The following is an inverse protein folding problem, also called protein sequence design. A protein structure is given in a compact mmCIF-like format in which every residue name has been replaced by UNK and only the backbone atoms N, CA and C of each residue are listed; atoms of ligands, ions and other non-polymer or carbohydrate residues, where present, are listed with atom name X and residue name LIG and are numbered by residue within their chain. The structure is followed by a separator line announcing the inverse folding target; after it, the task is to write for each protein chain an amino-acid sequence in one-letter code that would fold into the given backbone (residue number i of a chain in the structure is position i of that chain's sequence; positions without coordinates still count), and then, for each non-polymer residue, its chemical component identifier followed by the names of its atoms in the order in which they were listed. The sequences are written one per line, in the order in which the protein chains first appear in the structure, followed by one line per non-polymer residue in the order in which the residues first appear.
data_IF_763393902510
#
_entry.id   IF_763393902510
#
_cell.length_a   1.000
_cell.length_b   1.000
_cell.length_c   1.000
_cell.angle_alpha   90.00
_cell.angle_beta   90.00
_cell.angle_gamma   90.00
#
_symmetry.space_group_name_H-M   'P 1'
#
loop_
_entity.id
_entity.type
_entity.pdbx_description
1 polymer ?
#
# COMPACT_ATOMS: atom_id res chain seq x y z
N UNK A 1 18.29 7.55 -3.83
CA UNK A 1 18.23 9.11 -3.37
C UNK A 1 18.74 9.78 -3.86
N UNK A 2 18.29 11.09 -3.68
CA UNK A 2 18.73 12.22 -4.54
C UNK A 2 20.50 12.89 -3.85
N UNK A 3 20.83 13.87 -4.65
CA UNK A 3 22.15 13.97 -4.20
C UNK A 3 22.03 14.50 -2.52
N UNK A 4 20.85 14.89 -2.05
CA UNK A 4 20.73 15.78 -1.10
C UNK A 4 20.24 14.29 0.60
N UNK A 5 20.61 13.04 -0.15
CA UNK A 5 19.63 12.01 1.31
C UNK A 5 18.06 11.87 0.63
N UNK A 6 17.75 12.61 0.44
CA UNK A 6 16.26 11.77 0.38
C UNK A 6 15.75 10.89 -0.55
N UNK A 7 14.90 10.09 0.14
CA UNK A 7 14.35 8.92 -0.95
C UNK A 7 13.72 9.36 -2.42
N UNK A 8 14.42 8.93 -3.51
CA UNK A 8 13.73 9.15 -4.84
C UNK A 8 12.16 8.16 -4.89
N UNK A 9 11.26 8.47 -5.38
CA UNK A 9 9.99 7.84 -5.38
C UNK A 9 10.42 7.39 -7.03
N UNK A 10 10.51 6.18 -6.95
CA UNK A 10 10.65 5.45 -8.69
C UNK A 10 9.63 5.29 -9.25
N UNK A 11 8.16 5.13 -8.91
CA UNK A 11 7.05 4.85 -8.72
C UNK A 11 6.69 6.18 -9.99
N UNK A 12 6.28 5.49 -11.28
CA UNK A 12 5.22 6.74 -11.91
C UNK A 12 4.22 6.25 -12.95
N UNK A 13 3.54 6.86 -13.30
CA UNK A 13 2.22 6.58 -14.17
C UNK A 13 2.54 6.21 -15.48
N UNK A 14 3.39 6.96 -15.94
CA UNK A 14 3.80 6.29 -17.46
C UNK A 14 4.83 4.94 -17.53
N UNK A 15 4.97 4.65 -16.62
CA UNK A 15 5.76 3.09 -16.11
C UNK A 15 4.78 2.14 -15.85
N UNK A 16 3.06 1.92 -15.51
CA UNK A 16 2.26 0.94 -15.77
C UNK A 16 1.97 0.43 -16.75
N UNK A 17 2.45 -1.06 -17.11
CA UNK A 17 2.06 -1.70 -17.78
C UNK A 17 0.79 -1.63 -18.97
N UNK A 18 0.54 -1.55 -19.88
CA UNK A 18 -1.11 -1.65 -20.35
C UNK A 18 -1.25 -2.50 -20.01
N UNK A 19 -1.60 -3.70 -19.78
CA UNK A 19 -1.99 -4.73 -19.23
C UNK A 19 -2.66 -4.84 -17.38
N UNK A 20 -2.26 -4.20 -16.96
CA UNK A 20 -2.99 -3.41 -15.86
C UNK A 20 -3.70 -2.14 -15.81
N UNK A 21 -3.46 -1.53 -16.96
CA UNK A 21 -4.56 -0.42 -16.54
C UNK A 21 -6.46 -0.80 -16.78
N UNK A 22 -6.38 -1.75 -17.69
CA UNK A 22 -8.10 -2.43 -17.01
C UNK A 22 -8.31 -2.71 -15.29
N UNK A 23 -7.74 -3.33 -15.06
CA UNK A 23 -7.97 -3.75 -13.43
C UNK A 23 -7.90 -2.63 -12.62
N UNK A 24 -6.72 -1.64 -13.15
CA UNK A 24 -6.42 -0.53 -12.32
C UNK A 24 -8.15 0.90 -12.61
N UNK A 25 -8.73 0.86 -13.59
CA UNK A 25 -9.78 1.64 -14.06
C UNK A 25 -11.12 0.62 -13.24
N UNK A 26 -11.21 0.07 -13.57
CA UNK A 26 -12.31 -1.01 -12.91
C UNK A 26 -12.31 -0.61 -11.01
N UNK A 27 -11.11 -1.01 -10.25
CA UNK A 27 -11.09 -0.03 -8.96
C UNK A 27 -11.67 1.05 -8.98
N UNK A 28 -11.07 2.13 -9.48
CA UNK A 28 -10.90 3.04 -9.63
C UNK A 28 -12.65 3.63 -9.63
N UNK A 29 -12.99 3.27 -10.46
CA UNK A 29 -14.59 3.48 -11.23
C UNK A 29 -15.69 3.30 -10.06
N UNK A 30 -14.95 1.90 -9.41
CA UNK A 30 -15.99 1.43 -8.20
C UNK A 30 -15.67 2.10 -7.09
N UNK A 31 -13.92 2.44 -6.61
CA UNK A 31 -14.10 3.57 -5.34
C UNK A 31 -14.60 4.68 -5.47
N UNK A 32 -14.92 4.90 -7.28
CA UNK A 32 -15.79 6.49 -7.07
C UNK A 32 -17.13 6.55 -6.43
N UNK A 33 -17.89 4.89 -7.43
CA UNK A 33 -19.21 5.15 -6.88
C UNK A 33 -19.42 5.02 -5.84
N UNK A 34 -18.79 3.99 -4.56
CA UNK A 34 -19.29 3.52 -3.36
C UNK A 34 -18.79 4.94 -2.90
N UNK A 35 -17.66 5.51 -2.72
CA UNK A 35 -17.29 6.80 -1.80
C UNK A 35 -17.97 7.85 -1.97
N UNK A 36 -17.58 7.90 -3.26
CA UNK A 36 -18.23 9.84 -3.91
C UNK A 36 -17.70 11.10 -3.16
N UNK A 37 -18.30 11.14 -2.68
CA UNK A 37 -17.84 12.77 -1.84
C UNK A 37 -16.95 11.98 -0.72
N UNK A 38 -16.93 11.30 0.00
CA UNK A 38 -16.19 10.86 0.68
C UNK A 38 -14.91 10.45 0.43
N UNK A 39 -14.82 10.17 -0.85
CA UNK A 39 -13.27 9.69 -1.77
C UNK A 39 -12.10 11.12 -1.65
N UNK A 40 -11.36 10.50 -1.52
CA UNK A 40 -10.36 11.97 -1.51
C UNK A 40 -9.57 11.81 -3.25
N UNK A 41 -8.46 10.88 -2.53
CA UNK A 41 -7.57 10.36 -3.53
C UNK A 41 -7.02 9.01 -3.39
N UNK A 42 -6.65 8.11 -4.94
CA UNK A 42 -6.10 6.57 -4.69
C UNK A 42 -4.69 6.84 -5.35
N UNK A 43 -3.87 5.91 -4.73
CA UNK A 43 -2.60 5.93 -5.20
C UNK A 43 -2.29 4.11 -5.51
N UNK A 44 -1.35 3.95 -6.09
CA UNK A 44 -1.19 2.73 -6.45
C UNK A 44 0.38 2.59 -6.24
N UNK A 45 0.67 1.33 -5.25
CA UNK A 45 2.14 1.23 -5.11
C UNK A 45 2.25 -0.34 -5.74
N UNK A 46 3.31 -0.50 -5.45
CA UNK A 46 4.52 -2.26 -5.24
C UNK A 46 4.92 -2.48 -6.90
N UNK A 47 5.65 -3.03 -7.80
CA UNK A 47 5.93 -3.83 -8.57
C UNK A 47 5.13 -2.70 -9.61
N UNK A 48 3.98 -2.89 -9.66
CA UNK A 48 2.97 -2.26 -11.40
C UNK A 48 3.42 -0.85 -11.18
N UNK A 49 3.31 -0.05 -10.62
CA UNK A 49 3.94 1.51 -10.86
C UNK A 49 5.84 2.29 -10.74
N UNK A 50 6.19 0.76 -10.51
CA UNK A 50 7.72 0.51 -10.62
C UNK A 50 8.21 0.13 -12.50
N UNK A 51 6.68 -0.27 -13.16
CA UNK A 51 6.86 -0.67 -14.71
C UNK A 51 7.59 -2.41 -14.15
N UNK A 52 7.97 -3.12 -13.36
CA UNK A 52 8.41 -4.09 -12.82
C UNK A 52 7.85 -5.30 -12.35
N UNK A 53 6.03 -5.05 -12.52
CA UNK A 53 5.01 -5.81 -12.48
C UNK A 53 5.27 -7.24 -13.57
N UNK A 54 4.89 -8.10 -13.13
CA UNK A 54 5.21 -9.66 -14.06
C UNK A 54 3.29 -9.85 -14.12
N UNK A 55 2.99 -10.41 -15.18
CA UNK A 55 1.91 -10.38 -15.26
C UNK A 55 1.41 -11.68 -14.73
N UNK A 56 0.14 -11.81 -13.85
CA UNK A 56 -0.49 -13.12 -13.47
C UNK A 56 0.49 -13.30 -11.98
N UNK A 57 1.89 -12.15 -11.51
CA UNK A 57 1.90 -12.73 -10.69
C UNK A 57 2.31 -11.26 -9.59
N UNK A 58 1.86 -10.20 -10.11
CA UNK A 58 1.77 -8.49 -9.49
C UNK A 58 0.17 -8.70 -8.79
N UNK A 59 0.29 -8.02 -7.70
CA UNK A 59 -0.52 -7.83 -6.70
C UNK A 59 -0.87 -6.27 -7.12
N UNK A 60 -2.14 -6.18 -7.05
CA UNK A 60 -2.48 -4.63 -6.98
C UNK A 60 -2.46 -4.04 -5.55
N UNK A 61 -1.92 -3.26 -5.26
CA UNK A 61 -1.77 -2.37 -3.81
C UNK A 61 -2.43 -0.99 -4.45
N UNK A 62 -3.47 -0.37 -3.78
CA UNK A 62 -3.80 0.39 -3.31
C UNK A 62 -4.03 1.27 -2.19
N UNK A 63 -3.82 2.40 -2.11
CA UNK A 63 -4.09 3.33 -0.68
C UNK A 63 -5.12 4.34 -1.68
N UNK A 64 -6.36 4.35 -0.80
CA UNK A 64 -7.08 5.02 -0.56
C UNK A 64 -7.37 5.97 0.03
N UNK A 65 -7.30 7.13 0.21
CA UNK A 65 -7.74 8.48 1.11
C UNK A 65 -9.24 9.01 1.27
N UNK A 66 -9.89 8.98 2.43
CA UNK A 66 -10.93 9.44 2.34
C UNK A 66 -11.05 10.92 3.43
N UNK A 67 -11.80 10.89 3.22
CA UNK A 67 -11.88 12.61 3.41
C UNK A 67 -12.53 12.55 5.54
N UNK A 68 -13.27 11.37 5.28
CA UNK A 68 -14.07 10.94 7.15
C UNK A 68 -13.32 10.05 7.15
N UNK A 69 -12.88 9.67 9.12
CA UNK A 69 -12.74 8.56 8.98
C UNK A 69 -12.84 7.23 8.39
N UNK A 70 -11.98 6.51 8.28
CA UNK A 70 -12.29 4.99 7.85
C UNK A 70 -13.30 4.33 8.34
N UNK A 71 -13.65 4.23 9.44
CA UNK A 71 -14.25 3.92 10.72
C UNK A 71 -15.82 4.27 10.61
N UNK A 72 -15.68 5.25 10.64
CA UNK A 72 -17.43 5.78 9.89
C UNK A 72 -18.09 5.74 8.90
N UNK A 73 -17.55 5.10 7.58
CA UNK A 73 -17.72 4.97 5.81
C UNK A 73 -18.28 3.79 5.73
N UNK A 74 -19.45 3.70 4.96
CA UNK A 74 -19.20 2.06 4.83
C UNK A 74 -17.77 1.90 3.38
N UNK A 75 -17.47 0.54 4.28
CA UNK A 75 -16.34 -0.09 3.72
C UNK A 75 -16.61 -1.90 3.72
N UNK A 76 -17.65 -2.19 3.68
CA UNK A 76 -18.19 -3.26 3.82
C UNK A 76 -18.26 -4.37 2.11
N UNK A 77 -18.09 -3.34 1.24
CA UNK A 77 -17.72 -3.91 -0.03
C UNK A 77 -16.57 -3.96 -0.54
N UNK A 78 -15.41 -3.49 0.29
CA UNK A 78 -14.15 -3.58 0.19
C UNK A 78 -13.61 -5.36 -0.53
N UNK A 79 -13.83 -6.21 0.55
CA UNK A 79 -13.96 -7.83 0.20
C UNK A 79 -14.04 -8.57 -0.87
N UNK A 80 -15.50 -7.74 -1.16
CA UNK A 80 -16.30 -8.33 -1.85
C UNK A 80 -15.63 -8.28 -3.10
N UNK A 81 -14.93 -6.53 -3.60
CA UNK A 81 -14.37 -6.03 -4.83
C UNK A 81 -13.41 -6.89 -4.64
N UNK A 82 -12.41 -7.03 -3.82
CA UNK A 82 -11.09 -7.71 -3.87
C UNK A 82 -10.94 -8.87 -4.35
N UNK A 83 -11.98 -9.71 -3.84
CA UNK A 83 -12.15 -10.86 -4.56
C UNK A 83 -12.80 -10.81 -6.15
N UNK A 84 -13.58 -10.33 -6.46
CA UNK A 84 -14.08 -10.14 -7.79
C UNK A 84 -13.56 -9.77 -8.34
N UNK A 85 -12.33 -8.74 -8.34
CA UNK A 85 -11.30 -8.36 -9.35
C UNK A 85 -10.03 -9.67 -9.80
N UNK A 86 -9.68 -9.96 -8.35
CA UNK A 86 -8.97 -10.98 -8.72
C UNK A 86 -9.43 -11.86 -9.53
N UNK A 87 -10.54 -12.40 -9.12
CA UNK A 87 -11.12 -13.67 -10.14
C UNK A 87 -11.70 -13.06 -11.78
N UNK A 88 -11.30 -11.85 -11.81
CA UNK A 88 -11.97 -11.49 -12.86
C UNK A 88 -10.55 -11.48 -13.92
N UNK A 89 -9.95 -10.64 -13.42
CA UNK A 89 -8.55 -10.35 -14.36
C UNK A 89 -6.92 -11.46 -13.69
N UNK A 90 -6.86 -12.38 -15.12
CA UNK A 90 -6.22 -13.08 -14.70
C UNK A 90 -4.29 -12.48 -14.88
N UNK A 91 -4.51 -11.44 -14.94
CA UNK A 91 -2.84 -10.38 -14.84
C UNK A 91 -2.52 -10.44 -14.00
N UNK A 92 -3.31 -10.17 -12.62
CA UNK A 92 -2.71 -10.15 -11.34
C UNK A 92 -2.83 -11.48 -10.71
N UNK A 93 -2.46 -11.58 -8.95
CA UNK A 93 -2.21 -12.58 -8.51
C UNK A 93 -3.48 -12.24 -6.99
N UNK A 94 -3.63 -11.13 -7.07
CA UNK A 94 -4.59 -10.53 -5.81
C UNK A 94 -4.71 -8.83 -5.95
N UNK A 95 -5.55 -8.48 -5.18
CA UNK A 95 -5.81 -6.72 -4.56
C UNK A 95 -5.86 -7.03 -2.91
N UNK A 96 -5.48 -5.57 -2.73
CA UNK A 96 -4.68 -5.05 -1.51
C UNK A 96 -5.79 -3.86 -1.56
N UNK A 97 -6.77 -3.32 -0.82
CA UNK A 97 -7.14 -1.73 -0.64
C UNK A 97 -7.00 -1.33 1.11
N UNK A 98 -6.48 -0.27 1.10
CA UNK A 98 -6.45 0.07 2.28
C UNK A 98 -6.79 2.06 2.36
N UNK A 99 -7.41 1.67 3.12
CA UNK A 99 -7.93 3.25 3.54
C UNK A 99 -7.56 3.99 4.73
N UNK A 100 -7.52 5.15 4.49
CA UNK A 100 -6.92 5.96 5.53
C UNK A 100 -7.28 7.65 5.34
N UNK A 101 -7.96 8.31 6.96
CA UNK A 101 -8.10 9.59 6.51
C UNK A 101 -7.64 10.80 6.08
N UNK A 102 -7.96 10.64 5.26
CA UNK A 102 -6.63 12.55 4.52
C UNK A 102 -5.66 12.95 5.69
N UNK A 103 -7.23 13.75 6.48
CA UNK A 103 -6.44 15.07 7.25
C UNK A 103 -5.44 14.17 7.98
N UNK A 104 -5.68 12.78 9.03
CA UNK A 104 -4.72 12.25 9.58
C UNK A 104 -3.01 12.27 8.77
N UNK A 105 -3.34 11.79 7.44
CA UNK A 105 -2.16 11.28 6.37
C UNK A 105 -1.37 12.80 6.47
N UNK A 106 -1.93 13.83 6.16
CA UNK A 106 -0.85 15.06 6.21
C UNK A 106 -1.13 15.85 7.34
N UNK A 107 -1.76 15.70 8.57
CA UNK A 107 -1.89 16.75 9.94
C UNK A 107 -1.28 15.56 10.69
N UNK A 108 -0.58 15.07 10.76
CA UNK A 108 0.24 13.82 11.35
C UNK A 108 1.24 14.83 12.41
N UNK A 109 1.31 14.79 13.52
CA UNK A 109 2.33 15.88 14.67
C UNK A 109 3.37 14.80 14.80
N UNK A 110 3.58 13.78 14.42
CA UNK A 110 4.39 12.61 14.59
C UNK A 110 4.64 12.07 13.21
N UNK A 111 5.69 10.88 12.80
CA UNK A 111 5.69 10.14 11.47
C UNK A 111 4.71 9.69 11.31
N UNK A 112 4.16 10.07 10.07
CA UNK A 112 2.88 8.53 9.06
C UNK A 112 3.84 7.90 8.55
N UNK A 113 3.41 6.92 8.47
CA UNK A 113 4.11 5.57 7.89
C UNK A 113 3.12 5.77 6.68
N UNK A 114 2.22 6.26 6.31
CA UNK A 114 1.58 5.73 5.10
C UNK A 114 1.58 7.09 4.42
N UNK A 115 1.58 8.52 4.90
CA UNK A 115 2.64 9.44 4.80
C UNK A 115 3.66 9.25 3.82
N UNK A 116 4.86 8.77 4.56
CA UNK A 116 5.64 8.38 4.21
C UNK A 116 5.68 7.09 2.55
N UNK A 117 4.96 6.04 2.84
CA UNK A 117 4.48 5.12 1.88
C UNK A 117 3.93 6.13 0.66
N UNK A 118 3.05 6.92 0.69
CA UNK A 118 2.67 7.64 -0.23
C UNK A 118 3.95 8.26 -0.93
N UNK A 119 4.39 8.92 0.10
CA UNK A 119 5.34 10.22 -0.67
C UNK A 119 6.53 9.33 -1.63
N UNK A 120 7.00 8.34 -0.93
CA UNK A 120 8.20 7.75 -1.50
C UNK A 120 8.36 6.60 -2.53
N UNK A 121 6.64 5.92 -2.57
CA UNK A 121 6.80 4.42 -3.12
C UNK A 121 5.14 4.32 -3.42
N UNK A 122 4.65 5.14 -4.22
CA UNK A 122 3.39 5.22 -4.40
C UNK A 122 3.05 5.92 -5.63
N UNK A 123 1.89 6.08 -6.64
CA UNK A 123 1.62 7.23 -7.53
C UNK A 123 0.11 7.45 -7.16
N UNK A 124 -0.16 8.72 -7.19
CA UNK A 124 -1.66 9.21 -7.73
C UNK A 124 -2.15 8.79 -8.80
N UNK A 125 -3.39 8.29 -9.24
CA UNK A 125 -4.15 8.12 -10.04
C UNK A 125 -5.71 8.20 -10.37
N UNK A 126 -5.97 8.53 -9.01
CA UNK A 126 -7.38 9.71 -8.93
C UNK A 126 -7.32 10.40 -7.82
N UNK A 127 -8.06 11.82 -7.88
CA UNK A 127 -7.84 12.77 -7.09
C UNK A 127 -6.66 13.51 -6.64
N UNK A 128 -6.86 14.74 -5.88
CA UNK A 128 -5.61 15.19 -5.72
C UNK A 128 -4.28 14.86 -5.14
N UNK A 129 -3.38 15.26 -5.60
CA UNK A 129 -2.11 14.61 -4.97
C UNK A 129 -1.33 15.26 -3.94
N UNK A 130 -1.57 14.37 -2.48
CA UNK A 130 -1.40 14.54 -0.99
C UNK A 130 0.09 14.85 -0.97
N UNK A 131 0.98 14.54 -2.04
CA UNK A 131 2.42 14.46 -2.06
C UNK A 131 3.18 15.83 -1.35
N UNK A 132 2.29 17.08 -1.80
CA UNK A 132 2.81 18.75 -2.15
C UNK A 132 2.91 18.92 -0.98
N UNK A 133 1.98 18.10 -0.02
CA UNK A 133 1.82 18.52 1.47
C UNK A 133 2.86 17.30 2.79
N UNK A 134 3.24 16.68 1.78
CA UNK A 134 3.92 15.39 3.09
C UNK A 134 5.62 16.17 3.01
N UNK A 135 6.39 15.69 3.91
CA UNK A 135 7.48 16.20 4.25
C UNK A 135 8.44 15.16 3.13
N UNK A 136 9.55 15.24 2.34
CA UNK A 136 10.28 14.69 1.63
C UNK A 136 11.10 14.26 2.98
N UNK A 137 11.75 12.47 2.58
CA UNK A 137 11.74 11.59 3.55
C UNK A 137 13.68 11.26 3.52
N UNK A 138 14.50 11.82 4.23
CA UNK A 138 15.97 11.09 4.13
C UNK A 138 15.45 9.71 4.60
N UNK A 139 16.37 8.97 4.29
CA UNK A 139 16.80 7.94 5.08
C UNK A 139 18.25 7.88 6.48
N UNK A 140 16.65 8.37 7.27
CA UNK A 140 17.10 8.57 8.72
C UNK A 140 17.51 7.37 9.60
N UNK A 141 18.20 7.52 10.70
CA UNK A 141 17.62 6.31 11.51
C UNK A 141 16.58 6.26 12.32
N UNK A 142 15.49 7.21 12.01
CA UNK A 142 13.72 7.10 12.86
C UNK A 142 13.20 6.05 11.60
N UNK A 143 13.62 6.18 10.55
CA UNK A 143 12.35 5.98 9.77
C UNK A 143 13.06 4.16 9.91
N UNK A 144 14.74 3.61 9.66
CA UNK A 144 14.91 2.68 10.18
C UNK A 144 14.80 2.15 11.45
N UNK A 145 14.60 2.75 12.64
CA UNK A 145 13.77 2.58 14.07
C UNK A 145 12.52 2.16 14.25
N UNK A 146 11.65 3.16 13.51
CA UNK A 146 10.02 2.53 13.56
C UNK A 146 10.18 1.52 12.73
N UNK A 147 10.77 0.91 11.42
CA UNK A 147 10.66 -0.15 10.89
C UNK A 147 11.03 -1.37 11.73
N UNK A 148 12.38 -0.81 12.79
CA UNK A 148 12.80 -2.27 13.71
C UNK A 148 11.69 -2.01 14.82
N UNK A 149 11.18 -1.21 15.45
CA UNK A 149 10.53 -1.33 16.74
C UNK A 149 9.27 -2.57 17.11
N UNK A 150 8.77 -2.21 15.86
CA UNK A 150 7.62 -2.97 15.67
C UNK A 150 8.07 -3.99 15.16
N UNK A 151 8.96 -4.53 14.58
CA UNK A 151 9.32 -5.79 14.25
C UNK A 151 9.39 -6.70 14.75
N UNK A 152 10.04 -6.72 16.67
CA UNK A 152 9.47 -7.94 17.47
C UNK A 152 8.16 -7.75 17.91
N UNK A 153 7.12 -6.75 17.92
CA UNK A 153 6.01 -6.75 17.91
C UNK A 153 4.95 -7.87 16.59
N UNK A 154 5.67 -7.71 15.37
CA UNK A 154 5.04 -8.50 14.55
C UNK A 154 5.57 -9.79 13.94
N UNK A 155 6.56 -9.98 14.85
CA UNK A 155 7.08 -11.47 14.88
C UNK A 155 5.97 -12.59 15.89
N UNK A 156 6.13 -12.08 16.97
CA UNK A 156 5.20 -12.46 18.48
C UNK A 156 3.46 -12.22 17.87
N UNK A 157 2.89 -11.86 16.61
CA UNK A 157 1.79 -11.43 16.06
C UNK A 157 1.41 -12.66 15.13
N UNK A 158 2.49 -12.79 14.10
CA UNK A 158 2.94 -13.66 13.09
C UNK A 158 2.93 -15.40 13.55
N UNK A 159 3.49 -15.27 15.04
CA UNK A 159 3.79 -16.36 15.57
C UNK A 159 2.53 -17.15 16.20
N UNK A 160 2.48 -16.35 17.17
CA UNK A 160 -0.05 -16.44 17.41
C UNK A 160 -0.76 -17.12 16.42
N UNK A 161 -0.83 -16.36 15.59
CA UNK A 161 -1.13 -16.65 13.74
C UNK A 161 -0.75 -18.06 13.50
N UNK A 162 0.38 -18.20 13.37
CA UNK A 162 0.80 -19.15 12.76
C UNK A 162 0.46 -20.77 13.37
N UNK A 163 0.67 -20.49 15.02
CA UNK A 163 0.73 -21.80 15.91
C UNK A 163 -0.97 -22.34 15.56
N UNK A 164 -1.71 -21.66 15.35
CA UNK A 164 -3.48 -22.43 15.52
C UNK A 164 -3.91 -22.43 14.33
N UNK A 165 -3.24 -21.78 13.03
CA UNK A 165 -3.60 -21.90 11.96
C UNK A 165 -3.31 -23.37 11.32
N UNK A 166 -4.53 -23.63 10.83
CA UNK A 166 -4.46 -25.00 9.34
C UNK A 166 -5.02 -25.09 7.95
N UNK A 167 -5.71 -23.09 7.71
CA UNK A 167 -5.08 -22.59 6.22
C UNK A 167 -4.16 -22.37 5.63
N UNK A 168 -3.30 -23.18 4.80
CA UNK A 168 -2.24 -23.12 4.21
C UNK A 168 -2.29 -22.16 3.39
N UNK A 169 -3.43 -21.37 2.40
CA UNK A 169 -3.16 -20.26 2.04
C UNK A 169 -3.16 -18.81 2.81
N UNK A 170 -3.34 -19.13 4.02
CA UNK A 170 -3.45 -17.99 4.65
C UNK A 170 -2.12 -18.27 5.57
N UNK A 171 -1.57 -19.29 5.80
CA UNK A 171 -0.11 -19.49 6.80
C UNK A 171 0.95 -19.12 5.29
N UNK A 172 0.59 -19.36 4.15
CA UNK A 172 1.82 -19.39 3.12
C UNK A 172 1.38 -17.49 3.09
N UNK A 173 0.81 -16.64 2.91
CA UNK A 173 0.16 -15.20 2.98
C UNK A 173 1.17 -14.72 4.14
N UNK A 174 0.72 -15.15 5.17
CA UNK A 174 1.62 -15.08 6.34
C UNK A 174 3.08 -14.94 6.74
N UNK A 175 3.67 -16.01 5.81
CA UNK A 175 5.27 -16.09 5.69
C UNK A 175 5.75 -15.61 4.70
N UNK A 176 5.06 -15.31 4.33
CA UNK A 176 5.48 -14.32 2.78
C UNK A 176 5.71 -12.80 3.10
N UNK A 177 4.40 -12.63 3.76
CA UNK A 177 4.62 -11.48 4.69
C UNK A 177 5.38 -11.03 5.80
N UNK A 178 5.75 -11.38 6.40
CA UNK A 178 6.43 -11.85 7.55
C UNK A 178 8.43 -11.76 7.01
N UNK A 179 8.38 -12.58 6.20
CA UNK A 179 9.59 -12.85 5.81
C UNK A 179 10.11 -11.04 4.49
N UNK A 180 8.97 -10.65 3.91
CA UNK A 180 9.27 -9.37 3.37
C UNK A 180 9.79 -8.23 4.52
N UNK A 181 8.87 -8.55 5.61
CA UNK A 181 9.23 -7.53 6.58
C UNK A 181 11.53 -7.91 7.05
N UNK A 182 11.30 -8.85 7.65
CA UNK A 182 12.88 -9.48 8.39
C UNK A 182 13.90 -8.94 6.56
N UNK A 183 13.60 -9.37 6.25
CA UNK A 183 14.10 -8.88 5.43
C UNK A 183 15.12 -7.41 4.70
N UNK A 184 13.54 -6.61 4.97
CA UNK A 184 13.75 -4.90 4.48
C UNK A 184 14.56 -4.64 6.15
N UNK A 185 14.08 -4.92 7.55
CA UNK A 185 14.33 -4.64 8.26
C UNK A 185 16.25 -5.15 8.47
N UNK A 186 16.48 -6.06 8.29
CA UNK A 186 17.81 -6.64 8.13
C UNK A 186 18.73 -5.79 6.43
N UNK A 187 18.36 -5.16 5.59
CA UNK A 187 18.89 -4.30 4.58
C UNK A 187 18.75 -3.03 5.60
N UNK A 188 18.00 -2.65 6.22
CA UNK A 188 17.65 -1.29 7.03
C UNK A 188 19.00 -1.10 7.95
N UNK A 189 19.94 -1.94 8.86
CA UNK A 189 20.63 -2.46 9.45
C UNK A 189 22.34 -2.10 9.03
N UNK A 190 22.39 -2.67 7.73
CA UNK A 190 24.00 -2.38 6.51
C UNK A 190 24.39 -1.25 5.97
#
# INVERSE_FOLDING_TARGET
MDDQGFIINDAHFNKIQPVFLEVIQEIKDTCCQFLRDDLHSVYIRGSIPRGIGIEGVADVDMIILVRKNPQVIDLSWRKELEVQITQQFNCISGVELSFYSEKEVINSEDFSFIGFMIQTHSVCILGEDVKLYLPKYKVSQEIVYEHLIHLRKQIEQTHEELIHNKDVDDIEDCCRWIMKIVVRAGLALT
#
